data_IF_347454664898
#
_entry.id   IF_347454664898
#
_cell.length_a   1.000
_cell.length_b   1.000
_cell.length_c   1.000
_cell.angle_alpha   90.00
_cell.angle_beta   90.00
_cell.angle_gamma   90.00
#
_symmetry.space_group_name_H-M   'P 1'
#
loop_
_entity.id
_entity.type
_entity.pdbx_description
1 polymer ?
#
# COMPACT_ATOMS: atom_id res chain seq x y z
N UNK A 1 14.81 3.50 18.98
CA UNK A 1 15.06 4.74 17.71
C UNK A 1 13.36 4.59 17.16
N UNK A 2 12.12 5.18 16.75
CA UNK A 2 11.09 5.46 16.26
C UNK A 2 11.20 5.47 15.09
N UNK A 3 10.33 5.78 14.41
CA UNK A 3 9.80 6.31 13.14
C UNK A 3 10.28 7.70 12.75
N UNK A 4 9.62 8.97 13.71
CA UNK A 4 9.85 10.22 13.72
C UNK A 4 11.39 10.23 13.93
N UNK A 5 12.49 9.56 14.42
CA UNK A 5 13.76 9.83 14.15
C UNK A 5 14.44 9.79 12.51
N UNK A 6 13.16 9.35 11.30
CA UNK A 6 14.24 9.20 10.61
C UNK A 6 15.02 10.34 9.84
N UNK A 7 14.40 11.67 10.08
CA UNK A 7 14.52 12.68 9.89
C UNK A 7 16.61 13.00 10.73
N UNK A 8 16.87 12.09 11.47
CA UNK A 8 18.52 11.87 11.93
C UNK A 8 19.47 11.75 11.02
N UNK A 9 19.04 10.79 9.83
CA UNK A 9 19.39 10.38 8.79
C UNK A 9 19.87 12.18 7.76
N UNK A 10 21.41 11.25 7.11
CA UNK A 10 21.86 12.76 5.75
C UNK A 10 21.22 13.04 4.64
N UNK A 11 20.55 11.86 4.23
CA UNK A 11 19.74 11.29 3.12
C UNK A 11 18.86 10.70 3.39
N UNK A 12 17.65 10.46 2.26
CA UNK A 12 16.37 9.73 2.31
C UNK A 12 16.16 9.38 0.58
N UNK A 13 15.87 7.65 0.64
CA UNK A 13 15.30 7.75 -0.79
C UNK A 13 13.54 7.43 -0.56
N UNK A 14 12.87 8.20 -1.22
CA UNK A 14 11.66 8.40 -0.91
C UNK A 14 10.78 8.40 -2.67
N UNK A 15 9.82 7.16 -2.52
CA UNK A 15 9.15 7.50 -3.53
C UNK A 15 8.05 8.32 -3.96
N UNK A 16 8.29 8.87 -5.73
CA UNK A 16 7.15 10.26 -5.83
C UNK A 16 5.63 10.18 -5.35
N UNK A 17 4.91 11.50 -5.01
CA UNK A 17 3.56 11.38 -4.61
C UNK A 17 2.85 10.74 -5.75
N UNK A 18 3.24 10.30 -6.98
CA UNK A 18 2.29 10.09 -7.75
C UNK A 18 2.40 8.29 -7.46
N UNK A 19 3.47 7.65 -6.57
CA UNK A 19 3.64 6.78 -6.45
C UNK A 19 2.91 6.18 -4.72
N UNK A 20 1.96 5.49 -4.55
CA UNK A 20 1.25 4.69 -3.53
C UNK A 20 1.87 4.79 -2.53
N UNK A 21 3.03 4.27 -1.73
CA UNK A 21 4.02 4.32 -1.10
C UNK A 21 4.66 5.93 -0.61
N UNK A 22 5.11 6.76 -1.65
CA UNK A 22 4.94 7.57 -1.35
C UNK A 22 4.40 8.72 -0.83
N UNK A 23 3.04 8.64 -1.10
CA UNK A 23 1.61 9.19 -0.61
C UNK A 23 1.50 8.75 0.78
N UNK A 24 1.57 7.55 1.12
CA UNK A 24 1.57 7.28 2.36
C UNK A 24 2.53 7.73 3.24
N UNK A 25 4.01 7.67 3.06
CA UNK A 25 4.91 8.40 3.37
C UNK A 25 4.88 10.01 3.80
N UNK A 26 4.51 10.32 2.89
CA UNK A 26 3.55 12.04 3.28
C UNK A 26 3.05 11.85 4.32
N UNK A 27 1.96 11.30 4.24
CA UNK A 27 0.31 11.60 4.84
C UNK A 27 1.56 10.82 6.72
N UNK A 28 1.60 9.80 6.78
CA UNK A 28 2.72 9.38 8.07
C UNK A 28 3.46 10.92 8.48
N UNK A 29 4.32 11.65 7.75
CA UNK A 29 5.48 12.23 7.87
C UNK A 29 4.58 13.17 8.46
N UNK A 30 3.39 13.90 7.34
CA UNK A 30 2.43 15.33 8.41
C UNK A 30 1.98 14.87 9.59
N UNK A 31 1.26 13.32 9.99
CA UNK A 31 0.44 12.97 10.90
C UNK A 31 1.63 12.93 12.62
N UNK A 32 2.33 13.13 12.19
CA UNK A 32 3.82 12.89 13.09
C UNK A 32 4.28 14.19 13.38
N UNK A 33 3.76 15.02 12.38
CA UNK A 33 4.26 16.59 12.52
C UNK A 33 5.94 16.39 12.30
N UNK A 34 6.14 15.83 11.67
CA UNK A 34 8.23 15.78 10.90
C UNK A 34 8.10 16.40 9.34
N UNK A 35 7.19 16.59 8.83
CA UNK A 35 7.58 16.90 7.48
C UNK A 35 8.10 18.49 6.94
N UNK A 36 8.19 19.18 7.56
CA UNK A 36 9.01 20.20 7.85
C UNK A 36 10.54 20.15 8.06
N UNK A 37 10.93 18.82 8.69
CA UNK A 37 11.70 18.90 8.92
C UNK A 37 12.31 17.71 7.92
N UNK A 38 11.64 16.75 7.23
CA UNK A 38 11.93 15.78 6.63
C UNK A 38 12.17 16.81 4.89
N UNK A 39 11.85 17.81 4.58
CA UNK A 39 11.59 18.71 3.51
C UNK A 39 13.12 19.40 3.78
N UNK A 40 13.87 19.62 4.68
CA UNK A 40 15.16 19.58 4.94
C UNK A 40 16.03 18.72 4.73
N UNK A 41 16.08 17.45 4.62
CA UNK A 41 16.78 16.47 3.89
C UNK A 41 17.28 16.70 2.79
N UNK A 42 18.35 15.81 2.10
CA UNK A 42 18.34 15.32 1.05
C UNK A 42 17.71 14.25 0.46
N UNK A 43 16.52 14.25 -0.43
CA UNK A 43 15.72 13.28 -0.64
C UNK A 43 15.85 12.91 -2.29
N UNK A 44 16.33 11.86 -2.63
CA UNK A 44 16.46 10.89 -4.09
C UNK A 44 14.73 10.79 -4.14
N UNK A 45 14.37 11.21 -4.72
CA UNK A 45 12.92 10.52 -5.02
C UNK A 45 13.00 9.48 -6.26
N UNK A 46 12.62 8.62 -6.06
CA UNK A 46 12.39 7.09 -6.72
C UNK A 46 11.17 7.39 -7.47
N UNK A 47 11.29 6.66 -8.63
CA UNK A 47 9.79 5.87 -9.78
C UNK A 47 8.83 5.16 -8.71
N UNK A 48 9.41 4.06 -8.38
CA UNK A 48 8.64 2.91 -7.66
C UNK A 48 9.32 2.37 -6.38
N UNK A 49 8.82 1.53 -5.78
CA UNK A 49 9.27 0.95 -4.47
C UNK A 49 10.77 0.62 -4.31
N UNK A 50 11.22 -0.07 -5.81
CA UNK A 50 12.20 -1.01 -5.86
C UNK A 50 13.36 -0.36 -6.12
N UNK A 51 12.80 0.67 -6.38
CA UNK A 51 14.05 2.00 -6.75
C UNK A 51 14.68 2.45 -5.18
N UNK A 52 13.86 2.70 -4.97
CA UNK A 52 13.79 3.52 -3.27
C UNK A 52 15.03 2.07 -2.71
N UNK A 53 13.83 0.76 -2.60
CA UNK A 53 15.20 -0.18 -1.46
C UNK A 53 16.30 -0.70 -2.37
N UNK A 54 16.39 -0.43 -3.66
CA UNK A 54 17.35 -0.01 -4.53
C UNK A 54 18.79 0.90 -3.78
N UNK A 55 18.13 1.90 -3.61
CA UNK A 55 19.15 2.90 -3.71
C UNK A 55 19.65 3.05 -2.26
N UNK A 56 18.87 2.64 -1.03
CA UNK A 56 19.22 1.98 0.46
C UNK A 56 19.94 0.76 0.73
N UNK A 57 19.71 0.03 -0.58
CA UNK A 57 20.63 -1.74 -0.33
C UNK A 57 22.07 -1.62 -1.07
N UNK A 58 22.03 -0.62 -1.78
CA UNK A 58 23.22 -0.26 -2.75
C UNK A 58 24.20 0.71 -1.79
N UNK A 59 23.62 0.89 -0.94
CA UNK A 59 24.42 2.38 0.16
C UNK A 59 24.46 3.82 -0.60
N UNK A 60 23.58 4.17 -1.56
CA UNK A 60 23.31 5.43 -2.18
C UNK A 60 22.37 6.27 -1.69
N UNK A 61 21.54 6.01 -0.74
CA UNK A 61 20.54 6.72 0.46
C UNK A 61 21.24 5.66 2.11
N UNK A 62 20.75 6.75 3.06
CA UNK A 62 21.20 5.95 4.54
C UNK A 62 19.41 5.32 4.75
N UNK A 63 18.41 5.84 4.16
CA UNK A 63 17.72 5.31 5.08
C UNK A 63 16.09 5.66 3.45
N UNK A 64 15.57 4.49 3.87
CA UNK A 64 14.28 4.84 2.77
C UNK A 64 13.24 4.43 3.18
N UNK A 65 11.64 4.87 3.15
CA UNK A 65 10.45 4.43 3.15
C UNK A 65 10.25 3.20 1.91
N UNK A 66 9.37 2.44 2.44
CA UNK A 66 8.91 1.06 1.84
C UNK A 66 8.21 0.01 2.22
N UNK A 67 7.35 -0.80 1.86
CA UNK A 67 6.57 -1.80 2.42
C UNK A 67 7.41 -2.61 3.12
N UNK A 68 7.08 -3.10 4.21
CA UNK A 68 7.59 -3.93 5.41
C UNK A 68 7.95 -5.75 4.96
N UNK A 69 6.60 -5.80 3.63
CA UNK A 69 7.15 -6.70 2.47
C UNK A 69 8.14 -6.66 1.65
N UNK A 70 8.56 -5.99 1.25
CA UNK A 70 9.64 -5.65 0.22
C UNK A 70 11.07 -5.66 1.23
N UNK A 71 11.02 -4.97 2.37
CA UNK A 71 12.55 -4.75 3.11
C UNK A 71 12.46 -6.26 3.81
N UNK A 72 11.29 -7.14 3.84
CA UNK A 72 12.04 -8.43 4.50
C UNK A 72 12.10 -9.37 3.10
N UNK A 73 12.25 -9.09 1.94
CA UNK A 73 12.58 -9.81 0.91
C UNK A 73 14.36 -9.38 0.13
N UNK A 74 14.79 -8.14 1.43
CA UNK A 74 16.36 -8.06 1.00
C UNK A 74 16.96 -7.95 2.26
N UNK A 75 16.42 -9.07 3.86
CA UNK A 75 17.21 -8.48 5.01
C UNK A 75 18.81 -9.22 5.19
N UNK A 76 19.32 -9.38 4.22
CA UNK A 76 20.69 -9.57 4.29
C UNK A 76 21.29 -8.23 3.66
N UNK A 77 21.02 -7.23 2.95
CA UNK A 77 21.57 -5.69 2.61
C UNK A 77 20.65 -4.91 3.53
N UNK A 78 19.53 -4.79 4.04
CA UNK A 78 18.59 -3.99 4.67
C UNK A 78 18.65 -4.50 6.32
N UNK A 79 18.23 -3.23 7.19
CA UNK A 79 17.77 -3.54 8.54
C UNK A 79 15.99 -2.28 8.16
N UNK A 80 15.50 -3.60 9.07
CA UNK A 80 13.92 -2.57 9.79
C UNK A 80 14.14 -1.89 10.51
N UNK A 81 14.47 -0.62 10.43
CA UNK A 81 14.89 0.06 11.88
C UNK A 81 13.87 0.84 12.52
N UNK A 82 12.41 0.70 11.92
CA UNK A 82 11.12 1.15 12.73
C UNK A 82 9.92 0.61 11.47
N UNK A 83 9.00 0.45 12.08
CA UNK A 83 7.34 0.63 11.45
C UNK A 83 6.86 2.16 11.70
N UNK A 84 6.03 2.69 11.24
CA UNK A 84 5.13 3.45 11.17
C UNK A 84 4.07 3.23 11.93
N UNK A 85 3.68 4.23 13.04
CA UNK A 85 2.91 4.07 13.73
C UNK A 85 1.27 3.62 13.36
N UNK A 86 0.73 2.58 13.82
CA UNK A 86 -0.81 2.13 13.25
C UNK A 86 -1.84 3.08 12.89
N UNK A 87 -1.56 4.52 13.83
CA UNK A 87 -2.30 5.32 13.81
C UNK A 87 -1.95 6.91 12.97
N UNK A 88 -1.10 6.22 12.68
CA UNK A 88 -0.15 7.17 11.62
C UNK A 88 -1.21 7.43 10.16
N UNK A 89 -1.45 6.36 9.40
CA UNK A 89 -2.42 6.29 8.44
C UNK A 89 -3.82 6.75 8.59
N UNK A 90 -4.63 7.58 7.72
CA UNK A 90 -6.11 7.40 8.10
C UNK A 90 -7.05 6.40 7.55
N UNK A 91 -6.36 5.66 6.61
CA UNK A 91 -6.62 4.17 6.24
C UNK A 91 -5.59 3.42 6.01
N UNK A 92 -5.90 2.08 6.66
CA UNK A 92 -4.91 1.32 6.40
C UNK A 92 -4.13 1.08 4.81
N UNK A 93 -2.97 0.34 4.72
CA UNK A 93 -2.75 -0.18 3.78
C UNK A 93 -3.73 -1.82 3.25
N UNK A 94 -4.29 -1.40 2.46
CA UNK A 94 -5.22 -2.45 1.72
C UNK A 94 -4.70 -3.45 1.02
N UNK A 95 -4.80 -4.80 0.73
CA UNK A 95 -4.44 -5.49 -0.71
C UNK A 95 -5.37 -6.18 -0.88
N UNK A 96 -6.92 -5.75 -1.46
CA UNK A 96 -8.35 -6.26 -1.82
C UNK A 96 -8.29 -7.51 -2.89
N UNK A 97 -8.78 -8.43 -2.56
CA UNK A 97 -8.68 -9.42 -3.95
C UNK A 97 -10.55 -9.60 -4.08
N UNK A 98 -10.30 -9.67 -5.78
CA UNK A 98 -12.23 -9.41 -5.57
C UNK A 98 -12.09 -10.38 -7.03
N UNK A 99 -13.47 -10.97 -7.55
CA UNK A 99 -13.58 -12.05 -8.71
C UNK A 99 -14.03 -10.58 -9.41
N UNK A 100 -13.49 -10.87 -10.86
CA UNK A 100 -14.07 -10.24 -12.03
C UNK A 100 -14.85 -10.76 -12.60
N UNK A 101 -16.30 -9.97 -13.01
CA UNK A 101 -16.82 -10.94 -14.50
C UNK A 101 -16.54 -10.76 -15.45
N UNK A 102 -15.72 -11.83 -16.06
CA UNK A 102 -15.98 -11.82 -17.79
C UNK A 102 -17.14 -12.50 -18.47
N UNK A 103 -17.40 -12.03 -19.21
CA UNK A 103 -18.45 -12.76 -20.04
C UNK A 103 -18.08 -13.09 -21.12
N UNK A 104 -16.69 -13.59 -21.64
CA UNK A 104 -15.76 -14.63 -22.64
C UNK A 104 -15.69 -15.52 -21.81
N UNK A 105 -15.45 -15.77 -20.60
CA UNK A 105 -14.55 -16.72 -19.84
C UNK A 105 -15.80 -18.32 -19.89
N UNK A 106 -15.08 -19.29 -19.75
CA UNK A 106 -15.89 -20.37 -19.99
C UNK A 106 -16.38 -20.68 -18.45
N UNK A 107 -17.99 -21.72 -18.36
CA UNK A 107 -17.92 -22.10 -16.71
C UNK A 107 -16.95 -22.74 -16.07
N UNK A 108 -16.07 -23.46 -16.85
CA UNK A 108 -15.02 -23.73 -16.23
C UNK A 108 -14.27 -23.21 -15.54
N UNK A 109 -13.84 -21.52 -16.51
CA UNK A 109 -12.87 -20.98 -15.78
C UNK A 109 -13.25 -19.61 -14.86
N UNK A 110 -15.05 -19.71 -14.40
CA UNK A 110 -15.09 -19.08 -13.83
C UNK A 110 -15.47 -19.94 -12.02
N UNK A 111 -15.66 -21.27 -12.38
CA UNK A 111 -15.41 -22.16 -11.19
C UNK A 111 -13.97 -22.27 -10.88
N UNK A 112 -12.97 -22.03 -11.75
CA UNK A 112 -11.63 -22.17 -11.42
C UNK A 112 -10.88 -20.67 -10.33
N UNK A 113 -11.64 -19.56 -10.99
CA UNK A 113 -11.60 -18.59 -10.57
C UNK A 113 -12.15 -18.37 -8.61
N UNK A 114 -13.57 -18.81 -8.67
CA UNK A 114 -14.51 -18.71 -7.67
C UNK A 114 -13.29 -19.81 -6.53
N UNK A 115 -12.87 -21.58 -6.93
CA UNK A 115 -12.51 -21.96 -6.20
C UNK A 115 -11.23 -21.02 -5.59
N UNK A 116 -10.12 -20.32 -6.52
CA UNK A 116 -8.83 -19.82 -6.03
C UNK A 116 -9.15 -18.57 -5.11
N UNK A 117 -10.51 -18.05 -5.54
CA UNK A 117 -10.39 -16.92 -4.07
C UNK A 117 -11.45 -17.43 -3.40
N UNK A 118 -11.99 -18.49 -3.10
CA UNK A 118 -12.35 -19.91 -1.94
C UNK A 118 -10.78 -19.89 -0.83
N UNK A 119 -10.18 -20.59 -2.01
CA UNK A 119 -8.42 -20.70 -1.36
C UNK A 119 -7.81 -19.17 -1.20
N UNK A 120 -7.47 -18.80 -1.36
CA UNK A 120 -6.73 -17.35 -0.87
C UNK A 120 -7.60 -17.12 0.50
N UNK A 121 -8.80 -17.23 0.63
CA UNK A 121 -9.56 -16.67 1.85
C UNK A 121 -9.43 -17.45 3.31
N UNK A 122 -8.67 -18.63 3.00
CA UNK A 122 -8.43 -20.08 3.69
C UNK A 122 -7.31 -19.72 4.41
N UNK A 123 -7.38 -20.43 5.77
CA UNK A 123 -6.46 -20.55 7.15
C UNK A 123 -5.18 -20.56 6.49
N UNK A 124 -4.98 -21.46 5.38
CA UNK A 124 -3.47 -22.13 4.97
C UNK A 124 -2.98 -20.90 3.93
N UNK A 125 -3.97 -20.52 3.55
CA UNK A 125 -3.14 -19.28 2.54
C UNK A 125 -2.94 -17.85 3.01
N UNK A 126 -3.92 -17.49 4.40
CA UNK A 126 -3.83 -16.41 4.96
C UNK A 126 -2.22 -16.72 6.05
N UNK A 127 -2.15 -18.10 6.38
CA UNK A 127 -0.49 -18.31 7.10
C UNK A 127 0.39 -17.91 5.98
N UNK A 128 0.47 -18.39 5.28
CA UNK A 128 1.75 -18.03 4.07
C UNK A 128 1.54 -16.78 3.87
N UNK A 129 0.79 -15.40 3.68
CA UNK A 129 0.66 -14.09 3.82
C UNK A 129 1.06 -13.63 4.67
N UNK A 130 0.74 -13.90 6.25
CA UNK A 130 0.99 -13.93 7.79
C UNK A 130 2.80 -14.17 7.51
N UNK A 131 3.56 -15.23 6.77
CA UNK A 131 4.82 -15.85 6.69
C UNK A 131 5.71 -14.44 5.60
N UNK A 132 5.17 -13.33 5.11
CA UNK A 132 5.34 -13.02 4.23
C UNK A 132 5.35 -11.38 4.92
N UNK A 133 4.52 -11.51 5.90
CA UNK A 133 4.61 -9.53 6.90
C UNK A 133 2.90 -8.94 6.52
N UNK A 134 2.78 -10.02 5.75
CA UNK A 134 1.13 -9.48 5.95
C UNK A 134 0.30 -9.32 7.13
N UNK A 135 -1.25 -8.57 7.35
CA UNK A 135 -1.84 -8.94 8.07
C UNK A 135 -3.31 -9.81 7.69
N UNK A 136 -3.73 -10.28 8.15
CA UNK A 136 -5.44 -10.60 7.85
C UNK A 136 -6.09 -9.03 8.34
N UNK A 137 -7.04 -8.81 7.14
CA UNK A 137 -7.90 -7.53 7.96
C UNK A 137 -8.98 -8.21 7.91
N UNK A 138 -9.44 -7.85 8.63
CA UNK A 138 -11.15 -8.68 9.83
C UNK A 138 -11.96 -6.67 9.55
N UNK A 139 -12.67 -6.95 8.19
CA UNK A 139 -13.52 -5.48 8.10
C UNK A 139 -14.56 -5.90 9.34
N UNK A 140 -14.43 -4.46 9.68
CA UNK A 140 -15.41 -4.28 11.40
C UNK A 140 -17.20 -3.88 10.02
N UNK A 141 -17.99 -4.72 10.59
CA UNK A 141 -19.33 -4.90 10.09
C UNK A 141 -19.65 -3.77 9.96
N UNK A 142 -19.47 -2.78 8.95
CA UNK A 142 -20.02 -1.31 9.03
C UNK A 142 -20.68 -1.80 7.70
N UNK A 143 -21.99 -1.12 8.23
CA UNK A 143 -23.75 -1.30 8.21
C UNK A 143 -23.51 -0.12 6.70
N UNK A 144 -22.74 0.57 6.11
CA UNK A 144 -22.70 1.63 5.64
C UNK A 144 -21.98 0.99 4.31
N UNK A 145 -21.56 0.09 3.57
CA UNK A 145 -21.14 0.25 2.03
C UNK A 145 -22.65 0.07 0.94
N UNK A 146 -23.82 0.10 0.99
CA UNK A 146 -24.52 0.15 0.29
C UNK A 146 -25.26 1.30 -0.52
N UNK A 147 -25.00 2.79 -0.50
CA UNK A 147 -25.28 3.71 -0.65
C UNK A 147 -24.06 4.36 -1.94
N UNK A 148 -22.89 3.85 -2.35
CA UNK A 148 -22.20 4.42 -2.93
C UNK A 148 -22.09 3.73 -4.72
N UNK A 149 -23.40 3.12 -5.02
CA UNK A 149 -23.44 2.68 -6.79
C UNK A 149 -24.88 2.80 -7.40
N UNK A 150 -25.47 3.59 -6.80
CA UNK A 150 -26.88 4.21 -7.65
C UNK A 150 -27.00 5.67 -7.84
N UNK A 151 -25.82 6.67 -8.42
CA UNK A 151 -26.20 8.03 -8.78
C UNK A 151 -24.75 8.20 -9.89
N UNK A 152 -25.41 7.72 -11.21
CA UNK A 152 -25.05 7.82 -12.19
C UNK A 152 -25.79 7.93 -13.54
N UNK A 153 -27.52 7.68 -13.57
CA UNK A 153 -28.53 7.43 -14.91
C UNK A 153 -29.46 8.69 -14.79
N UNK A 154 -29.38 9.52 -15.02
CA UNK A 154 -30.18 10.35 -16.05
C UNK A 154 -29.50 12.23 -16.23
N UNK A 155 -29.60 12.27 -17.07
CA UNK A 155 -29.56 13.52 -18.15
C UNK A 155 -29.18 13.64 -19.72
N UNK A 156 -29.69 13.04 -20.29
CA UNK A 156 -29.91 13.19 -21.68
C UNK A 156 -31.60 12.80 -22.31
N UNK A 157 -31.99 14.19 -22.19
CA UNK A 157 -33.31 14.40 -23.26
C UNK A 157 -34.23 16.08 -23.16
N UNK A 158 -33.35 16.70 -23.64
CA UNK A 158 -34.52 17.67 -24.11
C UNK A 158 -33.84 19.01 -24.83
N UNK A 159 -33.46 18.62 -26.16
CA UNK A 159 -33.81 20.44 -26.63
C UNK A 159 -34.09 19.58 -28.48
N UNK A 160 -35.58 19.94 -28.65
CA UNK A 160 -36.00 20.12 -29.72
C UNK A 160 -36.79 20.90 -30.03
N UNK A 161 -36.56 22.33 -30.06
CA UNK A 161 -37.42 23.22 -30.82
C UNK A 161 -36.28 24.29 -30.88
#
# INVERSE_FOLDING_TARGET
QGFENITDAENMALAGEDVPVGQYAREIFNNLGIMDDVNKMEINECKNVTDVLAAVSEGSNEVGVVYATDAASVTDKVDIIAEAPTDSLKTPVLYPVGLIEDKEASEDDTRAAEAFLDYVESDAAIKVFEDYGFTAYEAEDSEDATEASADNTEAEDSTSK
#
